data_IF_731911157747
#
_entry.id   IF_731911157747
#
_cell.length_a   1.000
_cell.length_b   1.000
_cell.length_c   1.000
_cell.angle_alpha   90.00
_cell.angle_beta   90.00
_cell.angle_gamma   90.00
#
_symmetry.space_group_name_H-M   'P 1'
#
loop_
_entity.id
_entity.type
_entity.pdbx_description
1 polymer ?
#
# COMPACT_ATOMS: atom_id res chain seq x y z
N UNK A 1 21.06 3.51 28.65
CA UNK A 1 21.36 2.62 27.38
C UNK A 1 22.08 3.90 26.65
N UNK A 2 23.73 3.60 26.80
CA UNK A 2 23.92 5.07 26.09
C UNK A 2 24.34 5.12 24.90
N UNK A 3 23.70 6.34 24.06
CA UNK A 3 24.08 6.51 22.74
C UNK A 3 25.28 6.07 21.84
N UNK A 4 26.18 6.38 22.70
CA UNK A 4 27.96 5.67 22.47
C UNK A 4 27.48 3.44 22.12
N UNK A 5 26.72 3.32 22.85
CA UNK A 5 26.52 2.05 22.89
C UNK A 5 25.98 1.31 21.82
N UNK A 6 24.86 2.10 21.16
CA UNK A 6 23.97 2.23 19.86
C UNK A 6 24.47 2.15 18.81
N UNK A 7 25.66 3.26 18.70
CA UNK A 7 26.24 3.58 17.69
C UNK A 7 27.38 2.67 17.38
N UNK A 8 27.63 1.96 18.66
CA UNK A 8 28.94 0.97 18.14
C UNK A 8 28.36 -0.74 17.67
N UNK A 9 27.10 -0.75 18.03
CA UNK A 9 26.67 -1.92 17.97
C UNK A 9 26.21 -1.65 16.25
N UNK A 10 25.64 -0.28 15.92
CA UNK A 10 25.22 -0.15 14.61
C UNK A 10 26.23 -0.29 13.58
N UNK A 11 27.53 0.57 13.91
CA UNK A 11 29.01 0.31 13.06
C UNK A 11 29.04 -1.13 12.71
N UNK A 12 29.30 -2.27 13.86
CA UNK A 12 29.62 -3.61 13.98
C UNK A 12 28.78 -4.60 13.20
N UNK A 13 27.54 -3.95 13.10
CA UNK A 13 26.58 -4.20 12.13
C UNK A 13 26.98 -4.04 10.51
N UNK A 14 27.01 -2.69 10.68
CA UNK A 14 26.88 -2.31 9.27
C UNK A 14 28.84 -2.86 8.78
N UNK A 15 29.53 -3.22 9.54
CA UNK A 15 31.07 -3.90 9.06
C UNK A 15 30.25 -5.48 8.65
N UNK A 16 29.76 -5.97 9.55
CA UNK A 16 29.26 -7.54 9.27
C UNK A 16 28.73 -7.41 7.54
N UNK A 17 27.48 -6.39 7.73
CA UNK A 17 26.88 -6.16 6.24
C UNK A 17 27.89 -6.00 5.20
N UNK A 18 28.77 -4.78 5.46
CA UNK A 18 29.60 -4.65 4.23
C UNK A 18 30.58 -5.49 3.75
N UNK A 19 31.03 -6.95 4.76
CA UNK A 19 31.92 -7.93 4.36
C UNK A 19 30.91 -9.17 3.97
N UNK A 20 29.78 -9.09 4.11
CA UNK A 20 28.91 -10.07 3.65
C UNK A 20 28.90 -9.49 1.80
N UNK A 21 28.50 -8.16 2.11
CA UNK A 21 28.32 -7.17 0.31
C UNK A 21 29.49 -7.47 -0.57
N UNK A 22 30.47 -7.05 -0.18
CA UNK A 22 31.94 -7.49 -0.51
C UNK A 22 32.20 -8.82 -1.02
N UNK A 23 32.07 -9.94 -0.26
CA UNK A 23 32.36 -11.36 -0.79
C UNK A 23 31.23 -11.68 -1.81
N UNK A 24 29.98 -11.33 -1.48
CA UNK A 24 28.84 -11.45 -2.85
C UNK A 24 29.05 -10.32 -3.97
N UNK A 25 29.76 -9.45 -3.65
CA UNK A 25 29.84 -8.50 -4.64
C UNK A 25 31.28 -9.18 -5.64
N UNK A 26 31.95 -9.48 -5.09
CA UNK A 26 32.83 -10.12 -5.92
C UNK A 26 32.50 -11.61 -6.68
N UNK A 27 31.47 -12.51 -5.90
CA UNK A 27 31.01 -13.81 -6.70
C UNK A 27 30.34 -12.90 -7.77
N UNK A 28 29.13 -12.14 -7.47
CA UNK A 28 28.25 -11.58 -8.32
C UNK A 28 29.11 -11.11 -9.68
N UNK A 29 29.89 -10.12 -9.06
CA UNK A 29 30.99 -9.42 -10.51
C UNK A 29 31.39 -10.66 -11.50
N UNK A 30 32.29 -11.59 -10.99
CA UNK A 30 32.17 -12.76 -11.31
C UNK A 30 30.97 -13.71 -12.67
N UNK A 31 30.11 -13.97 -11.72
CA UNK A 31 29.07 -14.28 -12.39
C UNK A 31 28.87 -13.02 -13.75
N UNK A 32 28.45 -12.05 -13.33
CA UNK A 32 27.93 -11.06 -14.10
C UNK A 32 29.05 -10.67 -15.29
N UNK A 33 30.09 -10.78 -14.40
CA UNK A 33 31.27 -10.88 -16.36
C UNK A 33 31.10 -12.30 -17.02
N UNK A 34 30.36 -13.16 -16.63
CA UNK A 34 29.94 -14.09 -17.39
C UNK A 34 28.63 -14.34 -17.85
N UNK A 35 27.68 -13.40 -17.44
CA UNK A 35 26.34 -13.41 -18.28
C UNK A 35 26.48 -12.48 -19.17
N UNK A 36 27.41 -11.34 -19.14
CA UNK A 36 27.39 -9.95 -19.84
C UNK A 36 29.44 -9.81 -20.41
N UNK A 37 29.51 -10.45 -21.10
CA UNK A 37 31.08 -10.24 -21.68
C UNK A 37 31.39 -8.57 -21.77
N UNK A 38 32.63 -8.25 -21.39
CA UNK A 38 32.97 -7.01 -20.89
C UNK A 38 32.94 -6.28 -22.62
N UNK A 39 33.03 -6.86 -23.44
CA UNK A 39 33.74 -6.36 -25.00
C UNK A 39 31.94 -5.64 -25.73
N UNK A 40 31.19 -5.86 -25.48
CA UNK A 40 29.93 -5.22 -25.96
C UNK A 40 29.05 -5.03 -24.77
N UNK A 41 29.64 -4.62 -23.71
CA UNK A 41 28.95 -4.24 -22.91
C UNK A 41 27.83 -3.26 -22.68
N UNK A 42 28.41 -1.62 -23.19
CA UNK A 42 27.35 -0.60 -23.26
C UNK A 42 26.02 -1.03 -24.31
N UNK A 43 26.60 -1.41 -25.18
CA UNK A 43 25.62 -1.50 -26.11
C UNK A 43 24.41 -2.18 -26.26
N UNK A 44 24.95 -3.39 -25.26
CA UNK A 44 23.94 -4.38 -24.95
C UNK A 44 23.41 -4.24 -23.80
N UNK A 45 24.20 -3.42 -22.82
CA UNK A 45 23.15 -3.18 -21.80
C UNK A 45 22.11 -1.97 -21.81
N UNK A 46 22.82 -1.21 -22.82
CA UNK A 46 21.71 0.09 -23.26
C UNK A 46 20.74 -0.60 -23.77
N UNK A 47 20.84 -1.63 -24.97
CA UNK A 47 19.26 -2.46 -25.48
C UNK A 47 18.45 -2.91 -24.14
N UNK A 48 18.84 -3.96 -23.42
CA UNK A 48 18.56 -4.59 -22.48
C UNK A 48 17.26 -3.34 -21.61
N UNK A 49 18.05 -2.49 -21.40
CA UNK A 49 17.76 -1.43 -20.73
C UNK A 49 16.35 -0.90 -21.04
N UNK A 50 16.59 -0.22 -22.52
CA UNK A 50 15.63 0.09 -23.27
C UNK A 50 13.95 -0.86 -23.34
N UNK A 51 14.73 -2.39 -23.86
CA UNK A 51 13.54 -3.56 -23.60
C UNK A 51 12.85 -3.64 -22.31
N UNK A 52 13.60 -3.52 -21.03
CA UNK A 52 13.33 -3.67 -19.69
C UNK A 52 12.60 -2.54 -19.00
N UNK A 53 12.95 -1.43 -19.52
CA UNK A 53 12.26 0.27 -18.97
C UNK A 53 11.17 -0.14 -19.21
N UNK A 54 10.32 0.18 -20.28
CA UNK A 54 8.81 -0.02 -20.05
C UNK A 54 8.08 -1.45 -19.59
N UNK A 55 8.67 -2.29 -19.41
CA UNK A 55 7.85 -3.14 -18.63
C UNK A 55 8.41 -2.79 -16.88
N UNK A 56 9.24 -2.64 -16.55
CA UNK A 56 9.56 -1.98 -14.96
C UNK A 56 8.41 -0.60 -14.80
N UNK A 57 8.17 0.39 -15.68
CA UNK A 57 7.29 1.18 -15.97
C UNK A 57 5.96 1.00 -15.62
N UNK A 58 5.96 0.03 -16.59
CA UNK A 58 4.27 -0.24 -16.26
C UNK A 58 3.49 -1.05 -15.27
N UNK A 59 4.80 -1.91 -14.42
CA UNK A 59 4.70 -2.48 -13.53
C UNK A 59 4.75 -2.02 -12.05
N UNK A 60 5.35 -0.18 -12.13
CA UNK A 60 5.16 0.98 -10.99
C UNK A 60 4.05 0.95 -11.65
N UNK A 61 3.80 1.70 -12.58
CA UNK A 61 2.13 2.63 -12.81
C UNK A 61 0.90 1.49 -11.98
N UNK A 62 0.95 0.23 -12.83
CA UNK A 62 0.12 -0.23 -12.34
C UNK A 62 -0.14 -0.68 -10.73
N UNK A 63 1.15 -0.74 -10.20
CA UNK A 63 0.81 -0.90 -8.61
C UNK A 63 0.60 0.77 -8.09
N UNK A 64 1.03 1.42 -8.66
CA UNK A 64 0.55 3.03 -8.11
C UNK A 64 -1.24 2.96 -7.87
N UNK A 65 -1.29 2.68 -9.32
CA UNK A 65 -2.48 2.94 -9.76
C UNK A 65 -3.44 1.74 -8.42
N UNK A 66 -3.15 0.49 -8.30
CA UNK A 66 -3.82 -0.57 -7.74
C UNK A 66 -3.54 0.08 -6.40
N UNK A 67 -2.79 0.34 -5.85
CA UNK A 67 -2.81 1.04 -4.57
C UNK A 67 -3.12 1.72 -4.21
N UNK A 68 -3.34 2.75 -4.91
CA UNK A 68 -4.34 4.61 -5.25
C UNK A 68 -5.89 3.90 -4.86
N UNK A 69 -6.16 2.86 -6.22
CA UNK A 69 -7.07 2.90 -6.03
C UNK A 69 -7.57 1.44 -4.61
N UNK A 70 -6.76 0.77 -4.32
CA UNK A 70 -7.17 0.13 -3.08
C UNK A 70 -7.49 0.83 -1.72
N UNK A 71 -6.76 2.07 -1.43
CA UNK A 71 -6.68 3.23 -0.67
C UNK A 71 -7.96 4.13 -0.96
N UNK A 72 -8.48 4.29 -1.91
CA UNK A 72 -9.20 5.57 -2.21
C UNK A 72 -10.86 4.56 -2.49
N UNK A 73 -10.75 3.36 -2.92
CA UNK A 73 -11.84 2.48 -3.10
C UNK A 73 -12.70 1.96 -2.36
N UNK A 74 -11.52 1.34 -1.71
CA UNK A 74 -11.98 0.18 -0.50
C UNK A 74 -12.00 0.77 0.75
N UNK A 75 -11.41 1.73 0.81
CA UNK A 75 -12.10 3.08 1.72
C UNK A 75 -13.41 3.43 2.26
N UNK A 76 -13.99 3.71 1.31
CA UNK A 76 -15.47 4.62 1.36
C UNK A 76 -16.57 3.31 0.78
N UNK A 77 -16.08 2.62 0.39
CA UNK A 77 -17.56 1.46 0.71
C UNK A 77 -17.37 0.90 1.68
N UNK A 78 -18.34 1.85 2.86
CA UNK A 78 -18.53 1.60 4.04
C UNK A 78 -20.13 0.39 3.82
N UNK A 79 -20.17 -0.51 3.89
CA UNK A 79 -21.04 -1.46 3.69
C UNK A 79 -20.85 -1.44 5.34
N UNK A 80 -21.55 -0.68 5.91
CA UNK A 80 -22.04 -0.07 7.39
C UNK A 80 -23.24 -0.48 7.78
N UNK A 81 -22.80 -1.41 9.16
CA UNK A 81 -23.90 -2.32 9.44
C UNK A 81 -25.19 -1.61 9.30
N UNK A 82 -26.04 -2.95 8.44
CA UNK A 82 -27.34 -2.07 8.72
C UNK A 82 -28.04 -2.88 9.86
N UNK A 83 -28.98 -1.33 10.27
CA UNK A 83 -30.02 -2.17 11.64
C UNK A 83 -31.49 -1.23 11.56
N UNK A 84 -32.00 -1.79 12.21
CA UNK A 84 -33.98 -1.95 11.65
C UNK A 84 -33.73 -0.29 12.40
N UNK A 85 -34.43 0.57 12.02
CA UNK A 85 -34.41 2.02 11.77
C UNK A 85 -35.69 2.13 13.47
N UNK A 86 -35.64 2.98 14.48
CA UNK A 86 -36.26 3.25 15.74
C UNK A 86 -37.66 3.71 14.97
N UNK A 87 -38.90 3.12 15.37
CA UNK A 87 -39.93 3.41 14.91
C UNK A 87 -40.33 3.39 13.52
N UNK A 88 -39.73 2.89 12.53
CA UNK A 88 -39.94 2.15 11.23
C UNK A 88 -39.83 1.06 10.66
N UNK A 89 -40.40 0.33 10.11
CA UNK A 89 -40.61 -0.59 9.58
C UNK A 89 -39.44 -0.77 8.58
N UNK A 90 -38.37 -0.28 7.88
CA UNK A 90 -37.13 -0.21 7.11
C UNK A 90 -35.41 -0.52 8.22
N UNK A 91 -35.11 -0.75 7.12
CA UNK A 91 -33.20 -0.81 7.60
C UNK A 91 -32.69 0.19 7.20
N UNK A 92 -31.92 0.82 7.76
CA UNK A 92 -30.88 1.94 7.82
C UNK A 92 -29.67 1.92 8.21
N UNK A 93 -28.61 2.54 7.51
CA UNK A 93 -27.17 2.59 7.86
C UNK A 93 -26.94 3.22 9.56
N UNK A 94 -26.44 2.25 10.21
CA UNK A 94 -26.24 2.66 12.00
C UNK A 94 -25.05 3.28 11.91
N UNK A 95 -24.25 4.05 10.93
CA UNK A 95 -23.34 5.08 11.21
C UNK A 95 -23.94 6.13 10.58
N UNK A 96 -25.21 6.64 9.79
CA UNK A 96 -25.93 7.49 9.08
C UNK A 96 -27.11 7.64 10.56
N UNK A 97 -28.05 7.18 11.50
CA UNK A 97 -27.91 6.85 12.88
C UNK A 97 -27.09 7.94 13.74
N UNK A 98 -25.71 7.15 13.99
CA UNK A 98 -24.87 7.42 15.31
C UNK A 98 -24.25 9.18 14.91
N UNK A 99 -24.32 9.50 13.36
CA UNK A 99 -24.04 10.78 13.39
C UNK A 99 -24.70 11.70 13.44
N UNK A 100 -25.81 11.18 13.67
CA UNK A 100 -27.13 12.16 13.89
C UNK A 100 -28.38 11.83 14.41
N UNK A 101 -28.10 11.45 15.47
CA UNK A 101 -30.19 10.91 16.27
C UNK A 101 -30.45 11.92 16.55
N UNK A 102 -30.13 13.14 16.57
CA UNK A 102 -31.74 14.57 16.89
C UNK A 102 -32.31 14.59 15.57
N UNK A 103 -31.50 14.47 14.17
CA UNK A 103 -31.95 14.91 13.21
C UNK A 103 -33.03 13.97 12.51
N UNK A 104 -32.83 12.46 12.60
CA UNK A 104 -33.27 11.35 12.70
C UNK A 104 -34.76 11.10 13.58
N UNK A 105 -34.52 11.54 14.63
CA UNK A 105 -35.99 11.74 15.52
C UNK A 105 -36.68 12.89 15.62
N UNK A 106 -36.31 14.21 15.17
CA UNK A 106 -36.66 15.19 14.68
C UNK A 106 -37.84 15.18 13.27
N UNK A 107 -37.33 14.17 12.32
CA UNK A 107 -37.96 13.76 10.57
C UNK A 107 -38.68 12.82 11.45
N UNK A 108 -38.18 11.43 11.77
CA UNK A 108 -39.55 10.40 12.92
C UNK A 108 -40.86 11.33 13.04
N UNK A 109 -41.05 12.55 13.68
CA UNK A 109 -42.26 13.31 14.61
C UNK A 109 -42.66 14.16 13.49
N UNK A 110 -41.69 14.98 12.65
CA UNK A 110 -42.49 15.47 11.65
C UNK A 110 -43.14 14.24 10.87
N UNK A 111 -43.16 12.65 10.44
CA UNK A 111 -43.63 12.32 9.39
C UNK A 111 -43.89 10.86 9.97
N UNK A 112 -45.01 10.81 11.63
CA UNK A 112 -45.07 9.15 12.26
C UNK A 112 -45.57 7.62 11.42
N UNK A 113 -46.31 8.26 10.07
CA UNK A 113 -46.70 7.24 9.20
C UNK A 113 -45.78 6.89 8.02
N UNK A 114 -44.26 7.43 7.58
CA UNK A 114 -43.76 6.93 6.96
C UNK A 114 -42.94 5.77 7.10
N UNK A 115 -43.45 4.69 6.24
CA UNK A 115 -42.95 3.11 5.92
C UNK A 115 -43.34 2.26 7.07
N UNK A 116 -44.46 2.45 7.61
CA UNK A 116 -45.83 1.47 8.75
C UNK A 116 -46.32 0.74 7.64
N UNK A 117 -46.16 0.32 6.58
CA UNK A 117 -46.46 -0.56 5.64
C UNK A 117 -45.82 -1.91 5.98
#
# INVERSE_FOLDING_TARGET
MGIEEVKNYAIEKLKELFLLLSNFSSQFLSWFDKVFPPDTRKDKINHWFHVALPFLIVTIFFALISYCCYCCCCRVRGRGRMMKAPGRNCRMQRSSFESNPRAYFRNLRSYPGDQLV
#
